data_IF_858295916070
#
_entry.id   IF_858295916070
#
_cell.length_a   1.000
_cell.length_b   1.000
_cell.length_c   1.000
_cell.angle_alpha   90.00
_cell.angle_beta   90.00
_cell.angle_gamma   90.00
#
_symmetry.space_group_name_H-M   'P 1'
#
loop_
_entity.id
_entity.type
_entity.pdbx_description
1 polymer ?
#
# COMPACT_ATOMS: atom_id res chain seq x y z
N UNK A 1 -11.63 33.27 -58.73
CA UNK A 1 -11.07 33.22 -60.25
C UNK A 1 -11.64 31.99 -59.77
N UNK A 2 -12.99 31.10 -60.53
CA UNK A 2 -12.78 29.90 -61.69
C UNK A 2 -12.05 28.69 -61.10
N UNK A 3 -12.80 27.35 -61.33
CA UNK A 3 -13.80 27.50 -62.55
C UNK A 3 -14.31 25.70 -62.09
N UNK A 4 -15.78 25.97 -62.25
CA UNK A 4 -16.60 24.90 -62.67
C UNK A 4 -16.27 23.59 -63.22
N UNK A 5 -16.62 22.36 -63.43
CA UNK A 5 -17.24 21.52 -64.36
C UNK A 5 -17.80 20.40 -64.20
N UNK A 6 -19.29 20.48 -63.92
CA UNK A 6 -20.37 19.66 -64.31
C UNK A 6 -19.65 18.58 -65.20
N UNK A 7 -20.18 17.12 -64.96
CA UNK A 7 -20.69 16.42 -66.26
C UNK A 7 -22.02 15.50 -65.43
N UNK A 8 -23.24 15.51 -65.97
CA UNK A 8 -23.96 15.06 -66.76
C UNK A 8 -24.64 13.59 -66.61
N UNK A 9 -25.50 12.96 -66.30
CA UNK A 9 -26.64 12.20 -66.35
C UNK A 9 -26.41 11.20 -68.23
N UNK A 10 -26.44 9.85 -67.65
CA UNK A 10 -27.19 9.85 -68.66
C UNK A 10 -28.38 8.10 -68.20
N UNK A 11 -29.62 8.23 -68.48
CA UNK A 11 -30.50 7.20 -68.38
C UNK A 11 -30.51 6.36 -69.96
N UNK A 12 -30.37 5.19 -70.00
CA UNK A 12 -31.49 4.60 -70.65
C UNK A 12 -31.92 3.73 -70.36
N UNK A 13 -33.05 3.39 -70.79
CA UNK A 13 -34.27 3.03 -70.62
C UNK A 13 -34.50 2.36 -71.88
N UNK A 14 -34.62 0.36 -71.51
CA UNK A 14 -34.95 -0.48 -72.59
C UNK A 14 -36.12 -0.99 -72.07
N UNK A 15 -37.47 -1.52 -72.89
CA UNK A 15 -38.80 -1.95 -72.37
C UNK A 15 -38.51 -3.35 -73.40
N UNK A 16 -39.57 -4.21 -72.64
CA UNK A 16 -40.18 -5.23 -73.61
C UNK A 16 -39.28 -6.41 -73.63
N UNK A 17 -40.07 -7.29 -73.77
CA UNK A 17 -41.17 -8.32 -73.43
C UNK A 17 -41.03 -9.82 -73.11
N UNK A 18 -42.02 -10.12 -72.95
CA UNK A 18 -42.87 -11.78 -72.75
C UNK A 18 -41.88 -12.70 -72.46
N UNK A 19 -42.74 -13.67 -71.43
CA UNK A 19 -43.57 -14.42 -71.70
C UNK A 19 -42.95 -16.11 -70.97
N UNK A 20 -43.66 -16.75 -70.35
CA UNK A 20 -44.03 -18.00 -70.09
C UNK A 20 -42.88 -19.53 -69.88
N UNK A 21 -43.22 -19.82 -69.09
CA UNK A 21 -42.72 -21.31 -68.41
C UNK A 21 -43.00 -21.87 -67.11
N UNK A 22 -44.28 -21.95 -66.79
CA UNK A 22 -44.73 -22.91 -65.49
C UNK A 22 -43.77 -24.57 -65.46
N UNK A 23 -43.09 -24.06 -64.24
CA UNK A 23 -42.69 -25.90 -63.91
C UNK A 23 -42.17 -25.41 -62.32
N UNK A 24 -43.71 -25.41 -61.40
CA UNK A 24 -43.81 -26.23 -60.01
C UNK A 24 -42.73 -26.94 -59.42
N UNK A 25 -41.60 -27.05 -59.13
CA UNK A 25 -40.64 -27.62 -58.18
C UNK A 25 -40.85 -27.86 -57.18
N UNK A 26 -41.89 -28.24 -56.27
CA UNK A 26 -42.54 -28.14 -54.98
C UNK A 26 -40.74 -28.39 -54.24
N UNK A 27 -40.39 -27.75 -53.37
CA UNK A 27 -39.35 -27.98 -52.06
C UNK A 27 -39.63 -27.92 -51.40
N UNK A 28 -39.85 -29.41 -50.83
CA UNK A 28 -39.88 -30.10 -49.37
C UNK A 28 -39.22 -29.16 -48.33
N UNK A 29 -39.06 -28.38 -47.55
CA UNK A 29 -38.41 -27.91 -46.81
C UNK A 29 -38.63 -28.99 -45.32
N UNK A 30 -37.55 -28.68 -44.90
CA UNK A 30 -37.28 -29.98 -43.92
C UNK A 30 -38.19 -28.96 -42.60
N UNK A 31 -39.23 -29.73 -41.57
CA UNK A 31 -39.47 -28.68 -40.41
C UNK A 31 -38.55 -27.87 -39.67
N UNK A 32 -38.16 -26.93 -39.42
CA UNK A 32 -37.66 -26.43 -38.53
C UNK A 32 -38.22 -26.89 -37.65
N UNK A 33 -36.77 -27.49 -36.76
CA UNK A 33 -36.69 -28.15 -35.51
C UNK A 33 -37.35 -26.81 -34.86
N UNK A 34 -38.18 -26.74 -34.00
CA UNK A 34 -38.60 -26.17 -33.30
C UNK A 34 -37.59 -26.03 -31.95
N UNK A 35 -36.93 -25.46 -31.74
CA UNK A 35 -35.74 -24.82 -30.83
C UNK A 35 -36.88 -24.56 -29.47
N UNK A 36 -37.02 -25.97 -28.48
CA UNK A 36 -38.02 -25.39 -27.23
C UNK A 36 -37.14 -24.38 -26.34
N UNK A 37 -38.17 -23.57 -25.98
CA UNK A 37 -37.26 -22.29 -25.20
C UNK A 37 -36.83 -23.07 -24.09
N UNK A 38 -35.80 -23.26 -23.83
CA UNK A 38 -35.39 -23.68 -22.99
C UNK A 38 -35.77 -23.01 -21.40
N UNK A 39 -36.64 -23.67 -20.22
CA UNK A 39 -37.09 -23.23 -19.53
C UNK A 39 -36.69 -22.48 -18.77
N UNK A 40 -36.33 -20.80 -18.42
CA UNK A 40 -35.04 -20.76 -17.49
C UNK A 40 -35.08 -21.39 -16.21
N UNK A 41 -34.04 -21.54 -15.92
CA UNK A 41 -33.88 -22.05 -14.70
C UNK A 41 -34.88 -21.50 -13.77
N UNK A 42 -35.22 -21.85 -12.44
CA UNK A 42 -35.96 -20.86 -11.73
C UNK A 42 -34.49 -20.67 -10.62
N UNK A 43 -33.90 -19.47 -10.95
CA UNK A 43 -32.96 -18.96 -9.99
C UNK A 43 -32.59 -17.54 -10.30
N UNK A 44 -31.84 -17.07 -9.40
CA UNK A 44 -31.77 -15.56 -9.47
C UNK A 44 -30.31 -15.29 -10.63
N UNK A 45 -30.77 -14.89 -11.64
CA UNK A 45 -29.79 -14.83 -12.37
C UNK A 45 -28.74 -13.54 -11.96
N UNK A 46 -27.30 -13.15 -12.31
CA UNK A 46 -26.87 -11.82 -11.91
C UNK A 46 -25.12 -12.37 -12.59
N UNK A 47 -24.45 -10.98 -13.09
CA UNK A 47 -23.34 -11.02 -13.49
C UNK A 47 -22.63 -10.69 -12.55
N UNK A 48 -21.92 -11.02 -12.29
CA UNK A 48 -20.42 -10.53 -11.15
C UNK A 48 -18.86 -10.64 -11.88
N UNK A 49 -17.74 -10.46 -10.73
CA UNK A 49 -16.56 -10.79 -11.07
C UNK A 49 -15.92 -11.45 -10.49
N UNK A 50 -14.87 -11.87 -11.05
CA UNK A 50 -14.19 -12.96 -10.41
C UNK A 50 -12.94 -11.82 -9.24
N UNK A 51 -12.71 -11.76 -8.01
CA UNK A 51 -12.36 -11.05 -7.54
C UNK A 51 -11.39 -12.19 -6.26
N UNK A 52 -9.86 -12.13 -5.91
CA UNK A 52 -9.25 -12.35 -4.87
C UNK A 52 -10.29 -11.92 -3.08
N UNK A 53 -9.96 -13.05 -2.16
CA UNK A 53 -10.79 -12.22 -0.85
C UNK A 53 -10.28 -11.40 -0.57
N UNK A 54 -8.80 -11.28 -0.09
CA UNK A 54 -8.40 -9.78 -0.21
C UNK A 54 -8.89 -8.60 -0.88
N UNK A 55 -9.60 -8.42 -2.20
CA UNK A 55 -9.66 -7.71 -3.37
C UNK A 55 -8.89 -7.91 -3.86
N UNK A 56 -8.38 -6.32 -5.08
CA UNK A 56 -7.51 -6.20 -6.14
C UNK A 56 -6.25 -5.14 -5.05
N UNK A 57 -5.33 -5.12 -4.12
CA UNK A 57 -4.69 -4.31 -3.29
C UNK A 57 -3.82 -3.49 -4.89
N UNK A 58 -3.86 -2.28 -4.69
CA UNK A 58 -3.16 -1.27 -5.26
C UNK A 58 -2.18 -0.86 -4.38
N UNK A 59 -0.52 -1.36 -4.90
CA UNK A 59 0.19 -0.36 -3.80
C UNK A 59 0.80 0.90 -4.95
N UNK A 60 -0.35 1.97 -4.45
CA UNK A 60 0.48 3.39 -5.02
C UNK A 60 1.71 3.69 -4.53
N UNK A 61 2.01 4.59 -5.03
CA UNK A 61 3.89 5.51 -5.52
C UNK A 61 3.46 6.97 -5.56
N UNK A 62 4.74 7.18 -5.56
CA UNK A 62 4.66 9.22 -5.30
C UNK A 62 4.33 9.50 -6.54
N UNK A 63 3.51 10.46 -7.02
CA UNK A 63 3.17 10.86 -8.55
C UNK A 63 3.90 11.39 -8.63
N UNK A 64 4.48 11.31 -9.98
CA UNK A 64 5.38 12.13 -11.30
C UNK A 64 7.45 11.29 -10.87
N UNK A 65 6.94 10.07 -10.03
CA UNK A 65 8.10 9.38 -9.68
C UNK A 65 8.94 8.87 -10.90
N UNK A 66 9.93 8.75 -11.27
CA UNK A 66 10.44 7.76 -12.09
C UNK A 66 10.74 6.41 -11.56
N UNK A 67 10.32 5.24 -12.25
CA UNK A 67 10.37 4.11 -12.03
C UNK A 67 12.23 3.64 -12.56
N UNK A 68 12.81 3.63 -11.14
CA UNK A 68 14.56 2.92 -10.94
C UNK A 68 14.65 1.65 -11.80
N UNK A 69 13.74 0.71 -10.90
CA UNK A 69 14.01 -0.65 -10.41
C UNK A 69 12.71 -1.51 -10.07
N UNK A 70 12.14 -2.75 -10.86
CA UNK A 70 10.60 -3.15 -10.59
C UNK A 70 11.94 -4.99 -10.24
N UNK A 71 11.61 -5.44 -9.06
CA UNK A 71 11.63 -6.53 -8.52
C UNK A 71 11.00 -7.77 -8.28
N UNK A 72 9.75 -7.21 -9.25
CA UNK A 72 8.87 -8.34 -8.94
C UNK A 72 8.55 -8.83 -10.29
N UNK A 73 7.64 -9.41 -10.59
CA UNK A 73 7.38 -10.03 -11.97
C UNK A 73 5.33 -10.60 -11.48
N UNK A 74 4.51 -10.28 -12.11
CA UNK A 74 3.19 -11.18 -12.41
C UNK A 74 2.86 -12.32 -12.20
N UNK A 75 2.24 -13.35 -10.91
CA UNK A 75 2.03 -14.29 -10.66
C UNK A 75 2.77 -14.74 -9.67
N UNK A 76 4.15 -13.84 -9.55
CA UNK A 76 4.94 -13.60 -8.04
C UNK A 76 4.44 -13.73 -6.66
N UNK A 77 4.32 -14.96 -5.73
CA UNK A 77 4.11 -14.60 -4.72
C UNK A 77 5.38 -13.90 -3.44
N UNK A 78 4.74 -12.67 -2.96
CA UNK A 78 5.80 -11.89 -2.17
C UNK A 78 5.17 -11.94 -1.07
N UNK A 79 5.83 -11.48 0.40
CA UNK A 79 5.47 -11.39 1.37
C UNK A 79 5.13 -10.02 1.78
N UNK A 80 4.50 -9.81 2.89
CA UNK A 80 4.54 -8.23 3.04
C UNK A 80 5.76 -7.33 3.79
N UNK A 81 6.31 -6.84 3.31
CA UNK A 81 7.34 -5.92 3.55
C UNK A 81 8.61 -6.06 2.55
N UNK A 82 8.40 -7.37 1.59
CA UNK A 82 8.97 -7.03 0.16
C UNK A 82 8.97 -6.34 -0.88
N UNK A 83 10.50 -5.65 -1.01
CA UNK A 83 10.47 -4.72 -2.61
C UNK A 83 9.85 -5.06 -3.51
N UNK A 84 9.09 -4.11 -4.01
CA UNK A 84 8.51 -4.33 -5.31
C UNK A 84 8.63 -3.33 -6.52
N UNK A 85 9.43 -2.37 -6.32
CA UNK A 85 9.45 -1.21 -6.85
C UNK A 85 10.37 -0.65 -6.24
N UNK A 86 11.44 0.29 -6.59
CA UNK A 86 12.44 1.21 -6.68
C UNK A 86 12.27 2.55 -7.33
N UNK A 87 11.63 3.85 -7.00
CA UNK A 87 11.17 4.91 -7.50
C UNK A 87 11.92 6.19 -7.11
N UNK A 88 12.16 6.95 -8.13
CA UNK A 88 13.12 8.11 -7.82
C UNK A 88 12.29 9.34 -8.19
N UNK A 89 11.94 10.05 -6.99
CA UNK A 89 11.03 11.72 -7.33
C UNK A 89 12.65 12.48 -7.20
N UNK A 90 12.15 13.93 -7.60
CA UNK A 90 13.08 15.11 -7.54
C UNK A 90 13.21 15.63 -6.17
N UNK A 91 11.60 15.59 -5.46
CA UNK A 91 11.72 16.12 -4.74
C UNK A 91 11.90 15.02 -3.48
N UNK A 92 11.60 13.74 -3.11
CA UNK A 92 12.40 12.75 -2.53
C UNK A 92 13.32 12.85 -2.19
N UNK A 93 14.17 12.88 -3.49
CA UNK A 93 15.63 13.29 -3.00
C UNK A 93 16.31 14.19 -2.43
N UNK A 94 15.63 15.10 -2.41
CA UNK A 94 15.87 16.47 -1.85
C UNK A 94 15.66 16.34 -0.83
N UNK A 95 14.38 15.88 -0.25
CA UNK A 95 13.74 15.30 1.18
C UNK A 95 14.83 14.25 2.23
N UNK A 96 15.32 13.21 1.15
CA UNK A 96 16.06 12.72 1.88
C UNK A 96 17.76 13.27 2.07
N UNK A 97 18.11 14.11 1.07
CA UNK A 97 19.51 14.65 1.60
C UNK A 97 19.15 15.73 2.38
N UNK A 98 18.34 16.26 2.94
CA UNK A 98 17.69 17.33 3.56
C UNK A 98 17.40 16.49 4.98
N UNK A 99 16.94 15.97 5.01
CA UNK A 99 16.73 14.88 6.24
C UNK A 99 18.31 14.26 6.96
N UNK A 100 18.59 13.51 5.83
CA UNK A 100 20.34 13.16 6.46
C UNK A 100 21.34 14.12 6.64
N UNK A 101 21.47 15.52 6.24
CA UNK A 101 22.10 17.00 6.42
C UNK A 101 21.87 16.95 7.95
N UNK A 102 20.42 17.04 8.41
CA UNK A 102 19.39 17.52 9.89
C UNK A 102 20.48 16.33 10.46
N UNK A 103 20.46 15.00 10.42
CA UNK A 103 20.90 13.75 10.93
C UNK A 103 21.88 14.34 11.76
N UNK A 104 22.98 14.59 10.55
CA UNK A 104 24.69 14.69 10.78
C UNK A 104 24.82 15.87 11.50
N UNK A 105 24.00 17.06 11.69
CA UNK A 105 23.56 18.32 12.28
C UNK A 105 23.59 18.02 13.60
N UNK A 106 22.55 17.10 13.84
CA UNK A 106 22.43 16.96 15.59
C UNK A 106 23.34 16.01 15.88
N UNK A 107 23.71 14.96 14.95
CA UNK A 107 24.99 14.34 15.65
C UNK A 107 26.38 15.13 16.04
N UNK A 108 26.69 15.96 15.08
CA UNK A 108 27.44 17.01 15.11
C UNK A 108 27.09 18.02 16.81
N UNK A 109 26.46 18.71 16.74
CA UNK A 109 25.56 19.33 17.73
C UNK A 109 26.00 19.13 18.78
N UNK A 110 25.23 17.78 19.04
CA UNK A 110 25.45 16.51 20.50
C UNK A 110 26.60 16.31 20.91
N UNK A 111 27.47 15.98 20.31
CA UNK A 111 29.15 15.76 19.95
C UNK A 111 29.90 16.77 20.99
N UNK A 112 29.35 18.22 20.38
CA UNK A 112 30.06 19.55 20.31
C UNK A 112 28.97 19.79 22.31
N UNK A 113 28.45 19.40 22.34
CA UNK A 113 27.25 19.91 23.53
C UNK A 113 28.08 18.95 24.85
N UNK A 114 27.95 17.54 24.41
CA UNK A 114 28.71 16.42 25.15
C UNK A 114 30.27 17.12 25.55
N UNK A 115 30.79 17.46 25.01
CA UNK A 115 32.71 17.99 25.07
C UNK A 115 32.47 19.04 26.06
N UNK A 116 31.22 20.29 25.55
CA UNK A 116 31.82 21.06 26.46
C UNK A 116 31.24 20.98 27.87
N UNK A 117 30.18 19.56 28.08
CA UNK A 117 29.40 19.80 29.54
C UNK A 117 30.63 18.90 30.64
N UNK A 118 31.39 17.62 29.56
CA UNK A 118 32.66 16.67 29.89
C UNK A 118 33.44 17.95 30.55
N UNK A 119 33.96 18.87 29.84
CA UNK A 119 34.80 19.83 30.42
C UNK A 119 34.50 19.96 31.59
N UNK A 120 33.38 20.67 31.29
CA UNK A 120 32.64 21.36 33.50
C UNK A 120 32.68 20.36 34.17
N UNK A 121 32.31 19.04 33.65
CA UNK A 121 32.81 17.95 35.01
C UNK A 121 33.83 17.63 35.25
N UNK A 122 35.00 17.96 34.50
CA UNK A 122 36.42 17.79 34.54
C UNK A 122 36.86 19.31 35.42
N UNK A 123 36.81 20.14 35.34
CA UNK A 123 37.03 21.19 36.15
C UNK A 123 36.42 21.47 37.63
N UNK A 124 34.79 20.71 37.88
CA UNK A 124 34.18 20.68 39.05
C UNK A 124 35.06 19.34 39.58
N UNK A 125 35.13 17.83 39.48
CA UNK A 125 36.40 17.54 39.62
C UNK A 125 37.76 17.82 39.96
N UNK A 126 38.03 18.18 39.80
CA UNK A 126 39.82 19.08 39.98
C UNK A 126 39.38 19.66 41.24
N UNK A 127 38.69 20.80 41.14
CA UNK A 127 38.35 21.26 42.63
C UNK A 127 37.85 20.75 43.69
N UNK A 128 36.95 19.45 44.01
CA UNK A 128 36.56 18.58 44.44
C UNK A 128 37.71 17.72 44.87
N UNK A 129 38.80 17.30 43.88
CA UNK A 129 39.74 17.01 44.12
C UNK A 129 40.62 17.72 45.29
N UNK A 130 41.18 18.87 44.90
CA UNK A 130 42.06 19.62 45.86
C UNK A 130 41.46 20.59 47.13
N UNK A 131 39.63 20.36 46.80
CA UNK A 131 39.64 20.96 48.41
C UNK A 131 39.43 19.42 49.60
N UNK A 132 39.23 18.29 48.60
CA UNK A 132 39.36 17.58 49.70
C UNK A 132 41.11 17.21 50.33
N UNK A 133 42.08 16.89 49.18
CA UNK A 133 43.14 17.16 49.57
C UNK A 133 43.91 18.24 50.28
N UNK A 134 42.86 19.52 50.45
CA UNK A 134 43.78 20.34 51.65
C UNK A 134 42.60 19.94 53.11
N UNK A 135 41.60 19.34 52.86
CA UNK A 135 41.05 18.93 54.22
C UNK A 135 41.96 17.83 54.61
N UNK A 136 42.83 17.20 53.62
CA UNK A 136 43.65 15.55 54.41
C UNK A 136 45.04 16.07 54.92
N UNK A 137 45.58 17.26 54.10
CA UNK A 137 46.91 18.01 54.48
C UNK A 137 46.79 18.68 55.79
N UNK A 138 45.70 19.41 56.09
CA UNK A 138 45.51 20.38 57.36
C UNK A 138 44.84 19.03 58.51
N UNK A 139 44.48 18.09 58.52
CA UNK A 139 44.25 17.27 59.43
C UNK A 139 45.40 16.27 59.62
N UNK A 140 46.57 16.41 58.91
CA UNK A 140 47.55 15.84 58.83
C UNK A 140 49.02 16.56 59.91
N UNK A 141 48.06 17.83 60.18
CA UNK A 141 49.18 18.67 60.90
C UNK A 141 48.94 18.63 62.19
N UNK A 142 48.44 17.90 62.62
CA UNK A 142 48.08 17.20 64.06
C UNK A 142 47.29 18.33 64.41
N UNK A 143 47.25 17.95 65.71
CA UNK A 143 46.00 18.48 67.15
C UNK A 143 46.61 20.28 68.01
N UNK A 144 48.06 20.18 67.55
CA UNK A 144 48.71 21.18 68.53
C UNK A 144 48.73 22.44 67.56
N UNK A 145 48.36 22.39 66.14
CA UNK A 145 48.38 22.94 65.54
C UNK A 145 47.22 23.41 64.36
N UNK A 146 46.18 23.07 64.55
CA UNK A 146 44.89 22.83 63.74
C UNK A 146 44.14 23.68 64.77
N UNK A 147 43.41 24.57 64.20
CA UNK A 147 42.34 26.07 64.51
C UNK A 147 40.91 24.45 64.13
N UNK A 148 40.23 24.26 64.91
CA UNK A 148 38.85 24.03 64.60
C UNK A 148 38.19 24.25 63.84
N UNK A 149 37.91 25.83 64.24
CA UNK A 149 37.85 26.77 63.12
C UNK A 149 37.84 26.29 61.30
N UNK A 150 39.14 26.78 61.33
CA UNK A 150 39.66 26.23 59.91
C UNK A 150 39.26 24.86 59.13
N UNK A 151 39.59 23.89 60.40
CA UNK A 151 39.26 22.50 59.62
C UNK A 151 37.68 22.58 59.58
N UNK A 152 36.77 23.52 59.87
CA UNK A 152 35.14 23.03 60.04
C UNK A 152 34.81 23.98 58.47
N UNK A 153 36.03 25.32 58.24
CA UNK A 153 35.63 25.84 57.04
C UNK A 153 36.42 25.08 55.67
N UNK A 154 37.43 24.56 55.62
CA UNK A 154 37.91 23.79 54.60
C UNK A 154 36.96 22.10 54.15
N UNK A 155 36.12 21.62 55.35
CA UNK A 155 34.91 20.70 55.12
C UNK A 155 33.96 21.27 54.52
N UNK A 156 33.31 22.29 54.73
CA UNK A 156 32.80 23.17 54.14
C UNK A 156 33.21 23.30 52.85
N UNK A 157 33.91 23.93 52.53
CA UNK A 157 34.62 24.31 50.95
C UNK A 157 34.74 22.74 50.06
N UNK A 158 35.16 21.71 51.25
CA UNK A 158 34.81 19.92 50.08
C UNK A 158 33.87 19.72 50.01
N UNK A 159 32.38 19.80 51.18
CA UNK A 159 31.24 19.50 50.87
C UNK A 159 30.48 20.38 49.68
N UNK A 160 31.19 22.12 49.77
CA UNK A 160 30.38 22.62 48.22
C UNK A 160 31.25 22.19 47.13
N UNK A 161 31.99 22.11 47.14
CA UNK A 161 33.09 21.42 46.06
C UNK A 161 32.31 20.11 45.40
N UNK A 162 31.98 19.01 46.11
CA UNK A 162 31.59 17.87 46.23
C UNK A 162 29.93 17.85 45.82
N UNK A 163 29.53 18.90 45.95
CA UNK A 163 27.84 19.06 45.74
C UNK A 163 27.88 19.62 44.33
N UNK A 164 29.14 20.80 44.28
CA UNK A 164 28.98 21.44 42.25
C UNK A 164 29.24 19.93 41.53
N UNK A 165 30.34 19.20 41.93
CA UNK A 165 30.41 18.08 41.18
C UNK A 165 29.14 17.17 40.65
N UNK A 166 28.27 16.91 41.82
CA UNK A 166 27.16 16.35 41.35
C UNK A 166 26.27 16.97 40.69
N UNK A 167 26.04 18.39 40.89
CA UNK A 167 25.28 18.80 40.04
C UNK A 167 25.62 18.89 38.17
N UNK A 168 26.90 19.09 38.01
CA UNK A 168 27.90 19.09 36.81
C UNK A 168 27.90 17.25 36.19
N UNK A 169 27.64 16.40 37.11
CA UNK A 169 27.11 14.95 36.64
C UNK A 169 25.71 15.20 36.16
N UNK A 170 24.61 15.67 37.11
CA UNK A 170 23.28 15.62 36.85
C UNK A 170 22.92 16.27 35.21
N UNK A 171 23.64 17.36 35.45
CA UNK A 171 23.70 18.13 34.13
C UNK A 171 24.15 17.56 32.69
N UNK A 172 25.23 16.48 32.75
CA UNK A 172 25.70 15.55 31.45
C UNK A 172 24.73 14.99 31.03
N UNK A 173 24.30 14.37 32.27
CA UNK A 173 22.90 13.21 32.16
C UNK A 173 21.98 13.59 31.06
N UNK A 174 21.42 15.03 31.52
CA UNK A 174 20.47 15.53 30.97
C UNK A 174 21.13 15.85 29.57
N UNK A 175 21.95 16.53 29.56
CA UNK A 175 22.60 17.11 28.16
C UNK A 175 22.08 15.55 26.77
N UNK A 176 23.22 14.42 27.66
CA UNK A 176 23.20 13.18 26.77
C UNK A 176 21.76 12.82 26.48
N UNK A 177 20.60 12.58 27.35
CA UNK A 177 19.14 11.97 27.44
C UNK A 177 18.72 13.21 26.51
N UNK A 178 18.88 14.56 26.09
CA UNK A 178 17.99 15.95 25.04
C UNK A 178 19.07 14.81 24.00
N UNK A 179 20.37 15.15 24.16
CA UNK A 179 21.09 14.67 22.38
C UNK A 179 20.44 13.31 21.85
N UNK A 180 20.64 12.39 22.89
CA UNK A 180 19.76 11.00 22.18
C UNK A 180 18.39 11.17 21.73
N UNK A 181 17.87 12.28 22.17
CA UNK A 181 16.56 12.23 21.59
C UNK A 181 16.18 12.89 20.63
N UNK A 182 17.08 13.97 20.53
CA UNK A 182 17.53 14.40 19.37
C UNK A 182 17.30 13.74 17.96
N UNK A 183 19.14 13.21 18.06
CA UNK A 183 19.40 12.28 17.35
C UNK A 183 18.45 10.87 16.80
N UNK A 184 17.68 10.39 17.69
CA UNK A 184 16.64 9.96 17.46
C UNK A 184 15.27 10.29 16.38
N UNK A 185 15.07 11.40 16.89
CA UNK A 185 13.99 11.98 16.23
C UNK A 185 14.86 12.28 14.52
N UNK A 186 16.12 12.84 14.39
CA UNK A 186 16.19 12.89 13.13
C UNK A 186 16.68 11.74 12.21
N UNK A 187 17.14 10.68 12.66
CA UNK A 187 17.19 9.71 12.78
C UNK A 187 15.73 8.72 12.07
N UNK A 188 14.40 9.04 12.24
CA UNK A 188 13.43 8.78 12.32
C UNK A 188 13.05 9.59 10.99
N UNK A 189 12.99 10.54 11.04
CA UNK A 189 12.71 11.52 9.64
C UNK A 189 13.65 10.96 8.63
N UNK A 190 14.67 10.66 8.73
CA UNK A 190 15.66 9.99 7.28
C UNK A 190 15.10 9.33 7.10
N UNK A 191 15.24 7.88 7.74
CA UNK A 191 14.42 6.75 7.65
C UNK A 191 12.90 6.55 7.17
N UNK A 192 11.67 7.91 7.03
CA UNK A 192 10.83 8.03 6.34
C UNK A 192 11.05 8.54 5.36
N UNK A 193 12.02 9.42 5.57
CA UNK A 193 12.52 10.16 3.88
C UNK A 193 12.77 9.03 2.87
N UNK A 194 13.77 7.99 2.92
CA UNK A 194 14.07 7.10 2.61
C UNK A 194 13.49 6.04 2.52
N UNK A 195 11.97 5.54 2.67
CA UNK A 195 11.09 4.76 2.75
C UNK A 195 10.13 5.09 1.41
N UNK A 196 10.04 6.32 1.10
CA UNK A 196 9.01 7.16 0.20
C UNK A 196 9.28 6.52 -1.08
N UNK A 197 10.92 5.83 -1.37
CA UNK A 197 10.97 5.92 -2.65
C UNK A 197 10.99 4.68 -2.98
N UNK A 198 10.69 3.68 -2.18
CA UNK A 198 10.38 2.28 -1.64
C UNK A 198 8.97 1.58 -2.10
N UNK A 199 8.37 1.04 -2.92
CA UNK A 199 7.05 0.91 -2.77
C UNK A 199 7.36 -0.85 -2.41
N UNK A 200 6.88 -1.24 -1.35
CA UNK A 200 6.95 -2.56 -0.73
C UNK A 200 5.29 -3.32 -0.43
N UNK A 201 5.14 -4.36 -0.52
CA UNK A 201 4.18 -4.67 -0.44
C UNK A 201 3.50 -4.80 0.96
N UNK A 202 2.50 -4.36 1.13
CA UNK A 202 1.38 -4.11 2.31
C UNK A 202 1.36 -5.34 3.22
N UNK A 203 0.86 -6.47 2.66
CA UNK A 203 0.45 -8.01 2.61
C UNK A 203 1.30 -8.60 1.95
N UNK A 204 1.00 -10.32 2.18
CA UNK A 204 1.07 -11.14 1.77
C UNK A 204 0.53 -11.61 0.32
N UNK A 205 0.85 -11.70 -0.68
CA UNK A 205 -0.18 -11.71 -1.68
C UNK A 205 0.94 -12.12 -2.91
N UNK A 206 -0.04 -12.90 -4.12
CA UNK A 206 0.44 -12.63 -5.25
C UNK A 206 0.26 -11.25 -6.03
N UNK A 207 1.90 -11.07 -6.78
CA UNK A 207 1.48 -10.06 -7.88
C UNK A 207 0.82 -10.72 -8.95
N UNK A 208 -0.36 -9.88 -9.20
CA UNK A 208 -1.40 -9.34 -10.36
C UNK A 208 -0.68 -8.93 -11.37
N UNK A 209 -0.50 -7.85 -11.15
CA UNK A 209 0.16 -6.83 -12.48
C UNK A 209 1.02 -5.92 -11.85
N UNK A 210 1.91 -5.63 -12.88
CA UNK A 210 2.70 -4.65 -12.92
C UNK A 210 2.66 -3.79 -13.93
N UNK A 211 2.45 -2.39 -13.28
CA UNK A 211 1.47 -1.21 -14.24
C UNK A 211 2.78 -0.23 -14.80
N UNK A 212 4.01 -0.62 -14.35
CA UNK A 212 4.95 0.77 -15.17
C UNK A 212 6.49 0.18 -14.86
N UNK A 213 6.98 0.12 -15.89
CA UNK A 213 8.50 -0.37 -16.57
C UNK A 213 9.53 0.62 -15.95
N UNK A 214 10.61 -0.14 -15.75
CA UNK A 214 12.00 1.12 -15.37
C UNK A 214 11.59 1.80 -16.78
N UNK A 215 12.00 3.33 -16.29
CA UNK A 215 12.55 4.57 -16.89
C UNK A 215 10.44 5.19 -17.17
N UNK A 216 9.70 4.81 -16.74
CA UNK A 216 8.21 4.99 -16.99
C UNK A 216 7.83 6.32 -14.87
N UNK A 217 7.15 7.19 -15.59
CA UNK A 217 6.87 8.12 -14.76
C UNK A 217 5.21 7.40 -13.84
N UNK A 218 5.42 7.26 -12.47
CA UNK A 218 4.61 6.67 -11.84
C UNK A 218 3.23 7.85 -11.81
N UNK A 219 1.86 7.70 -11.86
CA UNK A 219 0.89 8.48 -11.99
C UNK A 219 -0.37 8.20 -10.52
N UNK A 220 -1.50 8.50 -11.48
CA UNK A 220 -2.91 8.46 -10.48
C UNK A 220 -2.82 6.50 -9.90
N UNK A 221 -2.46 5.80 -11.00
CA UNK A 221 -2.87 4.33 -10.63
C UNK A 221 -1.49 3.99 -9.74
N UNK A 222 -1.73 2.43 -9.31
CA UNK A 222 -0.58 1.85 -8.34
C UNK A 222 0.09 1.48 -9.27
N UNK A 223 1.40 1.37 -8.87
CA UNK A 223 2.50 0.86 -9.75
C UNK A 223 2.19 -0.70 -9.54
N UNK A 224 2.11 -1.43 -9.11
CA UNK A 224 1.83 -3.01 -8.54
C UNK A 224 0.69 -3.23 -7.73
N UNK A 225 -0.30 -4.03 -8.37
CA UNK A 225 -1.20 -4.50 -8.00
C UNK A 225 -0.81 -6.33 -7.19
N UNK A 226 -1.63 -6.35 -5.79
CA UNK A 226 -1.81 -7.77 -5.35
C UNK A 226 -2.68 -8.04 -4.87
N UNK A 227 -2.96 -9.63 -4.73
CA UNK A 227 -3.97 -10.24 -4.47
C UNK A 227 -3.68 -11.57 -4.19
N UNK A 228 -4.77 -11.71 -2.70
CA UNK A 228 -4.63 -13.19 -2.06
C UNK A 228 -5.00 -14.49 -2.86
N UNK A 229 -4.74 -14.78 -3.77
CA UNK A 229 -5.41 -16.23 -4.83
C UNK A 229 -5.73 -17.51 -3.77
N UNK A 230 -5.31 -17.40 -2.83
CA UNK A 230 -5.54 -18.97 -2.11
C UNK A 230 -7.67 -19.01 -1.93
N UNK A 231 -8.13 -17.97 -1.84
CA UNK A 231 -9.39 -17.84 -1.63
C UNK A 231 -10.13 -17.10 -2.61
N UNK A 232 -10.42 -17.52 -3.67
CA UNK A 232 -11.54 -16.57 -4.38
C UNK A 232 -12.80 -16.26 -4.22
N UNK A 233 -13.72 -15.29 -4.75
CA UNK A 233 -14.79 -15.10 -4.70
C UNK A 233 -15.95 -14.70 -5.87
N UNK A 234 -16.53 -14.48 -6.48
CA UNK A 234 -17.70 -13.91 -7.26
C UNK A 234 -17.96 -12.45 -6.48
N UNK A 235 -18.10 -11.46 -6.94
CA UNK A 235 -18.97 -10.01 -6.57
C UNK A 235 -19.77 -9.90 -7.46
N UNK A 236 -21.25 -9.97 -7.67
CA UNK A 236 -22.05 -10.10 -8.56
C UNK A 236 -22.75 -9.06 -7.74
N UNK A 237 -23.70 -7.91 -8.84
CA UNK A 237 -25.18 -7.45 -9.42
C UNK A 237 -25.68 -7.95 -8.87
N UNK A 238 -27.28 -7.83 -8.15
CA UNK A 238 -28.53 -8.27 -8.03
C UNK A 238 -29.05 -7.36 -8.10
N UNK A 239 -30.52 -7.30 -9.08
CA UNK A 239 -31.70 -6.41 -8.47
C UNK A 239 -32.41 -6.68 -7.44
N UNK A 240 -32.46 -5.59 -6.77
CA UNK A 240 -33.10 -5.00 -5.16
C UNK A 240 -34.19 -5.93 -5.07
N UNK A 241 -35.23 -6.29 -5.90
CA UNK A 241 -36.47 -7.10 -5.75
C UNK A 241 -36.07 -8.26 -5.44
N UNK A 242 -34.92 -9.09 -5.47
CA UNK A 242 -34.25 -10.72 -5.63
C UNK A 242 -33.58 -10.65 -4.24
N UNK A 243 -32.52 -9.52 -4.19
CA UNK A 243 -32.13 -8.82 -2.47
C UNK A 243 -32.18 -9.83 -1.41
N UNK A 244 -33.61 -9.86 -0.92
CA UNK A 244 -34.37 -9.82 -0.06
C UNK A 244 -34.66 -11.16 0.00
N UNK A 245 -34.73 -12.48 -1.10
CA UNK A 245 -34.66 -13.47 -1.11
C UNK A 245 -33.33 -14.18 -0.94
N UNK A 246 -32.14 -13.58 -1.08
CA UNK A 246 -31.04 -14.37 -1.40
C UNK A 246 -30.69 -14.40 0.55
N UNK A 247 -29.96 -15.21 1.03
CA UNK A 247 -29.36 -15.38 2.09
C UNK A 247 -28.05 -16.60 1.91
N UNK A 248 -27.18 -15.85 3.08
CA UNK A 248 -26.03 -16.78 3.36
C UNK A 248 -26.00 -18.38 3.18
N UNK A 249 -25.17 -18.81 2.73
CA UNK A 249 -24.76 -20.04 2.30
C UNK A 249 -25.77 -20.75 1.42
N UNK A 250 -26.76 -19.75 0.41
CA UNK A 250 -27.40 -20.67 -1.18
C UNK A 250 -26.06 -21.04 -1.73
N UNK A 251 -26.95 -22.25 -2.40
CA UNK A 251 -25.60 -22.39 -3.55
C UNK A 251 -25.50 -21.57 -4.99
N UNK A 252 -24.87 -21.00 -5.51
CA UNK A 252 -24.48 -20.68 -6.15
C UNK A 252 -23.79 -21.32 -7.64
N UNK A 253 -24.05 -20.88 -9.16
CA UNK A 253 -23.58 -22.21 -9.51
C UNK A 253 -23.21 -20.85 -11.10
N UNK A 254 -21.87 -20.66 -11.00
CA UNK A 254 -20.89 -19.65 -11.97
C UNK A 254 -20.16 -19.92 -13.18
N UNK A 255 -21.05 -19.52 -14.35
CA UNK A 255 -20.66 -20.01 -15.93
C UNK A 255 -20.07 -19.21 -16.71
N UNK A 256 -19.59 -19.60 -17.30
CA UNK A 256 -18.54 -18.65 -18.07
C UNK A 256 -17.92 -19.32 -19.59
N UNK A 257 -17.79 -18.55 -20.64
CA UNK A 257 -17.36 -19.63 -22.03
C UNK A 257 -15.94 -20.28 -22.24
N UNK A 258 -15.33 -19.16 -20.96
CA UNK A 258 -13.95 -19.93 -20.83
C UNK A 258 -13.75 -21.12 -19.92
N UNK A 259 -14.55 -21.19 -18.68
CA UNK A 259 -14.53 -22.37 -17.95
C UNK A 259 -15.05 -23.75 -18.75
N UNK A 260 -14.01 -24.74 -18.61
CA UNK A 260 -14.82 -25.88 -19.47
C UNK A 260 -16.00 -26.59 -18.54
N UNK A 261 -16.26 -26.30 -17.33
CA UNK A 261 -17.24 -26.42 -16.31
C UNK A 261 -17.91 -25.54 -15.32
N UNK A 262 -18.82 -25.71 -15.17
CA UNK A 262 -19.29 -24.82 -14.18
C UNK A 262 -18.67 -24.94 -13.34
N UNK A 263 -18.15 -23.64 -12.44
CA UNK A 263 -17.80 -23.74 -11.17
C UNK A 263 -19.01 -23.32 -10.31
N UNK A 264 -18.66 -23.80 -8.86
CA UNK A 264 -19.91 -23.69 -7.51
C UNK A 264 -19.32 -22.65 -6.54
N UNK A 265 -20.04 -22.01 -6.05
CA UNK A 265 -19.86 -21.76 -4.80
C UNK A 265 -20.92 -21.43 -3.73
N UNK A 266 -20.92 -20.53 -2.30
CA UNK A 266 -21.64 -20.04 -2.51
C UNK A 266 -21.92 -18.82 -1.53
N UNK A 267 -23.10 -18.18 -1.40
CA UNK A 267 -23.44 -16.93 -0.65
C UNK A 267 -22.89 -17.24 0.64
N UNK A 268 -21.94 -15.98 0.85
CA UNK A 268 -20.95 -16.17 2.43
C UNK A 268 -22.02 -14.48 2.35
N UNK A 269 -21.79 -13.26 2.05
CA UNK A 269 -22.97 -11.84 2.36
C UNK A 269 -23.38 -11.63 1.57
N UNK A 270 -24.33 -11.12 1.63
CA UNK A 270 -25.76 -9.87 0.60
C UNK A 270 -25.53 -9.01 1.44
N UNK A 271 -24.51 -7.57 0.61
CA UNK A 271 -24.73 -5.96 0.74
C UNK A 271 -26.06 -5.57 1.05
N UNK A 272 -25.75 -4.56 2.26
CA UNK A 272 -27.03 -4.21 2.57
C UNK A 272 -27.22 -2.55 2.35
N UNK A 273 -26.15 -2.45 1.10
CA UNK A 273 -26.34 -1.08 0.62
C UNK A 273 -26.72 -1.70 -1.01
N UNK A 274 -27.59 -0.49 -1.28
CA UNK A 274 -28.24 -0.63 -2.70
C UNK A 274 -27.54 0.69 -3.47
N UNK A 275 -27.28 0.52 -4.85
CA UNK A 275 -26.85 1.76 -5.74
C UNK A 275 -28.41 1.90 -6.13
N UNK A 276 -28.78 3.34 -5.72
CA UNK A 276 -30.25 4.00 -6.23
C UNK A 276 -30.03 4.44 -7.47
N UNK A 277 -29.50 4.53 -8.35
CA UNK A 277 -29.52 4.98 -9.74
C UNK A 277 -29.44 3.63 -10.14
N UNK A 278 -28.50 2.23 -9.90
CA UNK A 278 -28.47 1.04 -10.98
C UNK A 278 -29.85 0.09 -10.42
N UNK A 279 -30.06 0.25 -9.28
CA UNK A 279 -31.33 -0.34 -8.15
C UNK A 279 -30.97 -2.15 -8.31
N UNK A 280 -29.29 -1.64 -7.59
CA UNK A 280 -28.28 -3.46 -7.99
C UNK A 280 -28.20 -3.18 -6.28
N UNK A 281 -27.98 -4.12 -5.58
CA UNK A 281 -26.93 -4.90 -4.84
C UNK A 281 -26.10 -5.72 -4.45
N UNK A 282 -24.91 -5.51 -4.22
CA UNK A 282 -23.58 -6.96 -4.20
C UNK A 282 -24.22 -7.81 -3.53
N UNK A 283 -23.54 -8.77 -3.71
CA UNK A 283 -23.55 -10.52 -3.61
C UNK A 283 -22.48 -10.85 -3.34
N UNK A 284 -21.72 -11.19 -2.35
CA UNK A 284 -20.42 -12.18 -2.29
C UNK A 284 -20.57 -13.74 -2.50
N UNK A 285 -20.01 -14.28 -3.44
CA UNK A 285 -20.00 -15.61 -3.46
C UNK A 285 -18.79 -16.15 -3.13
N UNK A 286 -18.54 -17.09 -2.26
CA UNK A 286 -17.42 -17.89 -2.04
C UNK A 286 -17.18 -18.70 -3.21
N UNK A 287 -15.69 -18.96 -3.89
CA UNK A 287 -15.95 -20.06 -4.84
C UNK A 287 -15.83 -21.36 -3.47
N UNK A 288 -15.84 -22.33 -3.86
CA UNK A 288 -15.64 -24.04 -3.20
C UNK A 288 -14.46 -24.15 -3.58
N UNK A 289 -13.52 -23.53 -4.74
CA UNK A 289 -12.32 -24.01 -5.38
C UNK A 289 -12.08 -22.74 -5.94
N UNK A 290 -10.37 -22.39 -5.76
CA UNK A 290 -9.68 -20.97 -6.23
C UNK A 290 -9.32 -21.50 -7.68
N UNK A 291 -9.01 -22.51 -7.84
CA UNK A 291 -8.97 -23.28 -9.69
C UNK A 291 -10.16 -23.70 -10.02
N UNK A 292 -10.05 -22.82 -11.17
CA UNK A 292 -9.57 -21.82 -12.35
C UNK A 292 -9.68 -20.42 -12.38
N UNK A 293 -10.45 -19.84 -11.62
CA UNK A 293 -10.94 -18.48 -10.89
C UNK A 293 -9.94 -17.89 -10.54
N UNK A 294 -9.00 -18.75 -9.59
CA UNK A 294 -7.18 -17.81 -9.32
C UNK A 294 -6.53 -17.17 -10.76
N UNK A 295 -6.73 -17.97 -11.75
CA UNK A 295 -5.75 -17.67 -13.48
C UNK A 295 -7.09 -16.16 -13.30
N UNK A 296 -7.46 -15.83 -13.46
CA UNK A 296 -9.00 -15.16 -14.07
C UNK A 296 -9.26 -13.90 -13.05
N UNK A 297 -8.52 -13.01 -12.67
CA UNK A 297 -9.10 -12.53 -11.48
C UNK A 297 -9.52 -10.89 -12.58
N UNK A 298 -10.36 -10.88 -11.84
CA UNK A 298 -10.99 -9.43 -12.91
C UNK A 298 -12.34 -9.96 -14.05
N UNK A 299 -12.47 -11.16 -14.34
CA UNK A 299 -13.40 -12.05 -15.26
C UNK A 299 -14.29 -11.57 -15.03
N UNK A 300 -15.68 -11.47 -15.85
CA UNK A 300 -17.17 -11.46 -15.59
C UNK A 300 -17.36 -12.68 -15.99
N UNK A 301 -18.55 -13.26 -15.58
CA UNK A 301 -18.97 -14.52 -15.20
C UNK A 301 -20.75 -14.21 -14.73
N UNK A 302 -21.29 -15.35 -15.98
CA UNK A 302 -22.61 -15.28 -15.09
C UNK A 302 -22.99 -16.06 -14.15
N UNK A 303 -23.67 -16.02 -13.05
CA UNK A 303 -24.22 -16.36 -11.89
C UNK A 303 -25.73 -16.80 -11.58
N UNK A 304 -25.95 -17.78 -11.58
CA UNK A 304 -27.25 -18.64 -11.02
C UNK A 304 -26.97 -18.65 -9.82
N UNK A 305 -28.20 -18.35 -8.91
CA UNK A 305 -28.24 -18.54 -7.27
C UNK A 305 -29.56 -19.39 -7.58
N UNK A 306 -29.35 -20.58 -6.89
CA UNK A 306 -30.09 -21.89 -6.36
C UNK A 306 -31.26 -21.60 -5.66
N UNK A 307 -32.40 -21.21 -5.35
CA UNK A 307 -33.65 -21.10 -4.51
C UNK A 307 -33.80 -21.98 -3.62
#
# INVERSE_FOLDING_TARGET
>A
MNSCRNFRSHRTSYRQAAVIGLLALAWLAPPAAAQTPQKPAAGTGAVGHIVPASGVIGVPGTPGAEVTGVYVRAGQFVKAGTLLMRTRAPSAEGDVAVAQSQLKAAQDLAARQAAAQTLSVELARARNEQAQAAVTAYRNLGSALSSKKELDTLVNAAANAEAELKIELARLRVVQAQNDSGIRNARLQAEYAARGSELRAPVDGTVLKVTRRVGERLGGEPGVQLGDLRTMYVVCQVYEGDLLRLKPGMVATIRSQVFAKPLRGRIEEVGRTIDTQARLGEVRIRLDSAEPASRLVGMQVDVSIDR
#
